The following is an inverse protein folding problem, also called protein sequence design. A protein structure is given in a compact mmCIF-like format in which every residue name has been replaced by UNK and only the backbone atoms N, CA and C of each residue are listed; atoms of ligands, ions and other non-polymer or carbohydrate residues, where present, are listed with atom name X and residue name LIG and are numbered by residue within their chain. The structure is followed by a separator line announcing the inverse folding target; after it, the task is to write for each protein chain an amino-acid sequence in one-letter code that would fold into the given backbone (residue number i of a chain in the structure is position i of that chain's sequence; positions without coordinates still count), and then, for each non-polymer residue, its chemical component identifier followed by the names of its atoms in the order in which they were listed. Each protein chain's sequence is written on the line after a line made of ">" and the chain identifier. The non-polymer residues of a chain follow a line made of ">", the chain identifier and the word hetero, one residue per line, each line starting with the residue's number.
data_IF_730952506619
#
_entry.id   IF_730952506619
#
_cell.length_a   1.000
_cell.length_b   1.000
_cell.length_c   1.000
_cell.angle_alpha   90.00
_cell.angle_beta   90.00
_cell.angle_gamma   90.00
#
_symmetry.space_group_name_H-M   'P 1'
#
loop_
_entity.id
_entity.type
_entity.pdbx_description
1 polymer ?
#
# COMPACT_ATOMS: atom_id res chain seq x y z
N UNK A 1 -1.44 -18.93 4.66
CA UNK A 1 -2.42 -18.48 4.55
C UNK A 1 -3.57 -20.18 4.45
N UNK A 2 -2.76 -20.94 3.62
CA UNK A 2 -3.26 -22.29 3.21
C UNK A 2 -3.81 -23.30 4.67
N UNK A 3 -3.68 -23.04 5.82
CA UNK A 3 -4.10 -23.16 6.92
C UNK A 3 -5.65 -22.61 7.30
N UNK A 4 -5.27 -21.06 7.11
CA UNK A 4 -6.32 -20.49 7.15
C UNK A 4 -7.79 -20.92 6.28
N UNK A 5 -7.25 -20.97 4.82
CA UNK A 5 -8.48 -21.26 3.98
C UNK A 5 -8.65 -23.03 4.22
N UNK A 6 -8.20 -24.16 4.61
CA UNK A 6 -8.32 -24.85 5.35
C UNK A 6 -9.61 -25.04 6.14
N UNK A 7 -8.98 -23.86 7.43
CA UNK A 7 -10.05 -23.99 8.28
C UNK A 7 -11.46 -23.03 7.67
N UNK A 8 -11.39 -22.33 7.09
CA UNK A 8 -12.49 -21.60 6.30
C UNK A 8 -13.35 -22.44 4.97
N UNK A 9 -12.36 -23.52 4.81
CA UNK A 9 -13.09 -24.40 4.08
C UNK A 9 -12.73 -25.98 3.70
N UNK A 10 -12.82 -26.80 3.59
CA UNK A 10 -12.04 -28.19 3.40
C UNK A 10 -13.04 -29.54 3.10
N UNK A 11 -13.12 -30.04 1.77
CA UNK A 11 -11.84 -30.28 1.14
C UNK A 11 -11.96 -28.93 -0.08
N UNK A 12 -10.28 -28.47 -0.03
CA UNK A 12 -10.20 -27.88 -1.18
C UNK A 12 -10.79 -27.87 -2.49
N UNK A 13 -11.18 -26.60 -2.89
CA UNK A 13 -12.08 -26.63 -4.29
C UNK A 13 -11.35 -25.86 -5.49
N UNK A 14 -10.82 -26.07 -6.68
CA UNK A 14 -10.14 -25.43 -7.58
C UNK A 14 -10.29 -23.40 -7.25
N UNK A 15 -11.64 -23.34 -6.93
CA UNK A 15 -12.57 -21.91 -7.39
C UNK A 15 -12.63 -21.52 -5.90
N UNK A 16 -11.81 -21.85 -4.86
CA UNK A 16 -12.08 -21.46 -3.20
C UNK A 16 -10.87 -20.59 -3.27
N UNK A 17 -11.29 -19.34 -2.66
CA UNK A 17 -10.77 -18.11 -2.35
C UNK A 17 -9.79 -18.24 -1.04
N UNK A 18 -8.50 -17.29 -1.58
CA UNK A 18 -7.48 -17.05 -0.51
C UNK A 18 -7.82 -16.32 0.52
N UNK A 19 -7.96 -16.42 1.75
CA UNK A 19 -8.24 -15.55 3.15
C UNK A 19 -7.40 -14.71 2.71
N UNK A 20 -7.32 -13.58 2.30
CA UNK A 20 -6.63 -12.32 3.18
C UNK A 20 -6.56 -12.27 3.89
N UNK A 21 -5.67 -11.40 4.63
CA UNK A 21 -4.80 -11.07 6.02
C UNK A 21 -5.31 -9.66 6.09
N UNK A 22 -5.86 -9.67 7.39
CA UNK A 22 -6.73 -8.18 8.00
C UNK A 22 -5.93 -7.19 7.16
N UNK A 23 -4.47 -7.38 7.97
CA UNK A 23 -3.67 -5.74 8.02
C UNK A 23 -3.33 -5.62 5.68
N UNK A 24 -3.94 -6.79 4.91
CA UNK A 24 -4.08 -6.35 3.55
C UNK A 24 -5.25 -5.94 3.10
N UNK A 25 -6.36 -5.90 3.44
CA UNK A 25 -7.52 -5.82 3.46
C UNK A 25 -8.14 -4.27 4.20
N UNK A 26 -7.50 -3.82 5.11
CA UNK A 26 -7.29 -2.30 6.56
C UNK A 26 -6.27 -1.66 4.82
N UNK A 27 -5.14 -1.84 4.60
CA UNK A 27 -4.61 -1.39 3.43
C UNK A 27 -5.20 -1.19 2.47
N UNK A 28 -5.96 -1.70 1.78
CA UNK A 28 -6.52 -1.90 0.46
C UNK A 28 -7.78 -0.97 0.21
N UNK A 29 -8.22 -0.90 1.68
CA UNK A 29 -9.71 0.25 2.29
C UNK A 29 -8.53 1.90 2.40
N UNK A 30 -7.75 1.64 2.43
CA UNK A 30 -7.03 3.03 3.31
C UNK A 30 -6.47 3.49 1.68
N UNK A 31 -6.03 3.06 0.90
CA UNK A 31 -6.07 3.13 -0.31
C UNK A 31 -7.08 3.76 -1.32
N UNK A 32 -8.71 3.23 -1.07
CA UNK A 32 -9.99 3.57 -1.62
C UNK A 32 -10.37 4.49 -0.68
N UNK A 33 -9.55 4.90 0.42
CA UNK A 33 -10.18 6.01 0.71
C UNK A 33 -9.16 7.51 0.61
N UNK A 34 -7.94 7.27 -0.03
CA UNK A 34 -7.04 7.92 -0.62
C UNK A 34 -7.42 8.32 -1.96
N UNK A 35 -8.10 7.26 -2.43
CA UNK A 35 -8.38 7.64 -3.97
C UNK A 35 -10.02 8.10 -3.98
N UNK A 36 -11.16 8.57 -2.85
CA UNK A 36 -12.45 8.63 -2.79
C UNK A 36 -12.62 10.50 -2.81
N UNK A 37 -11.35 10.82 -1.60
CA UNK A 37 -11.52 12.13 -1.47
C UNK A 37 -9.76 12.42 -0.81
N UNK A 38 -9.39 13.61 -1.26
CA UNK A 38 -8.07 14.12 -0.66
C UNK A 38 -8.27 15.68 -0.33
N UNK A 39 -8.99 15.84 0.82
CA UNK A 39 -9.12 16.90 1.85
C UNK A 39 -8.20 16.84 2.58
N UNK A 40 -7.49 17.54 3.34
CA UNK A 40 -6.71 17.50 4.59
C UNK A 40 -7.46 16.79 5.82
N UNK A 41 -8.83 17.34 5.79
CA UNK A 41 -9.16 16.42 7.48
C UNK A 41 -9.76 14.19 6.53
N UNK A 42 -9.27 14.11 5.61
CA UNK A 42 -9.15 12.47 5.05
C UNK A 42 -7.47 12.38 5.34
N UNK A 43 -6.99 13.43 4.91
CA UNK A 43 -4.96 13.02 4.35
C UNK A 43 -4.87 12.63 6.18
N UNK A 44 -5.41 13.53 7.40
CA UNK A 44 -5.24 12.99 8.65
C UNK A 44 -5.45 11.38 9.56
N UNK A 45 -6.89 10.94 8.63
CA UNK A 45 -7.16 10.05 8.91
C UNK A 45 -6.52 8.89 8.36
N UNK A 46 -5.86 9.42 7.03
CA UNK A 46 -5.40 8.17 6.29
C UNK A 46 -3.72 8.16 7.00
N UNK A 47 -3.05 9.21 8.27
CA UNK A 47 -1.76 9.03 8.68
C UNK A 47 -2.16 8.09 9.91
N UNK A 48 -3.65 8.46 10.39
CA UNK A 48 -4.01 7.31 12.02
C UNK A 48 -3.97 6.19 11.09
N UNK A 49 -4.55 5.59 10.12
CA UNK A 49 -5.04 4.02 9.71
C UNK A 49 -3.68 3.88 9.64
N UNK A 50 -2.33 4.45 9.12
CA UNK A 50 -1.45 4.41 8.60
C UNK A 50 -0.27 3.92 9.79
N UNK A 51 -0.10 4.27 11.09
CA UNK A 51 -0.12 4.71 12.44
C UNK A 51 -0.37 3.01 12.90
N UNK A 52 -1.65 3.01 12.56
CA UNK A 52 -2.33 1.54 12.95
C UNK A 52 -1.92 0.72 12.39
N UNK A 53 -1.56 0.33 11.05
CA UNK A 53 -0.80 -0.79 10.57
C UNK A 53 0.15 -0.98 11.03
N UNK A 54 1.50 0.50 11.58
CA UNK A 54 2.81 0.54 11.81
C UNK A 54 2.97 -0.32 13.48
N UNK A 55 1.51 0.03 14.06
CA UNK A 55 1.50 -0.18 15.45
C UNK A 55 1.41 -1.66 15.69
N UNK A 56 0.31 -2.53 15.12
CA UNK A 56 -0.09 -3.83 14.65
C UNK A 56 1.82 -4.29 13.97
N UNK A 57 2.76 -3.87 13.70
CA UNK A 57 3.81 -4.89 13.67
C UNK A 57 4.68 -4.93 11.88
N UNK A 58 3.45 -3.75 11.19
CA UNK A 58 3.54 -3.94 9.53
C UNK A 58 4.86 -3.52 9.36
N UNK A 59 5.94 -3.92 8.88
CA UNK A 59 7.05 -3.35 8.31
C UNK A 59 6.53 -1.89 7.14
N UNK A 60 6.80 -0.84 7.01
CA UNK A 60 6.68 0.43 6.40
C UNK A 60 6.89 0.34 5.57
N UNK A 61 8.20 -0.60 4.55
CA UNK A 61 8.22 -0.97 3.22
C UNK A 61 7.49 -1.91 2.47
N UNK A 62 7.03 -2.56 3.40
CA UNK A 62 5.61 -3.67 2.91
C UNK A 62 4.31 -2.78 2.83
N UNK A 63 4.06 -2.14 3.72
CA UNK A 63 2.55 -0.79 4.11
C UNK A 63 2.63 0.07 2.49
N UNK A 64 4.09 0.45 2.21
CA UNK A 64 4.17 1.51 1.18
C UNK A 64 4.16 1.04 -0.34
N UNK A 65 5.12 -0.32 -0.59
CA UNK A 65 4.92 -0.97 -1.67
C UNK A 65 3.21 -1.38 -1.67
N UNK A 66 2.96 -2.39 -0.93
CA UNK A 66 1.54 -2.17 -0.69
C UNK A 66 0.69 -1.20 -1.53
N UNK A 67 0.58 0.22 -0.93
CA UNK A 67 0.03 1.22 -0.92
C UNK A 67 -0.07 1.74 -2.56
N UNK A 68 1.13 1.58 -2.95
CA UNK A 68 1.82 1.88 -4.14
C UNK A 68 1.13 0.95 -5.18
N UNK A 69 0.94 0.11 -4.98
CA UNK A 69 0.39 -1.06 -5.86
C UNK A 69 -1.21 -0.93 -5.86
N UNK A 70 -1.70 -0.94 -4.87
CA UNK A 70 -3.45 -0.28 -5.00
C UNK A 70 -3.48 1.13 -5.81
N UNK A 71 -2.81 2.10 -5.16
CA UNK A 71 -3.37 3.05 -6.08
C UNK A 71 -2.88 3.22 -7.58
N UNK A 72 -1.90 2.59 -7.74
CA UNK A 72 -1.57 2.61 -9.43
C UNK A 72 -2.51 1.61 -10.02
N UNK A 73 -3.21 0.56 -9.48
CA UNK A 73 -4.01 -0.60 -10.29
C UNK A 73 -5.49 0.55 -9.91
N UNK A 74 -5.93 1.37 -9.09
CA UNK A 74 -6.80 1.88 -9.24
C UNK A 74 -7.05 3.76 -9.55
N UNK A 75 -5.88 4.15 -9.81
CA UNK A 75 -6.20 5.37 -10.71
C UNK A 75 -6.16 5.33 -12.04
N UNK A 76 -6.53 6.48 -12.63
CA UNK A 76 -6.35 6.84 -13.89
C UNK A 76 -4.74 6.75 -14.81
N UNK A 77 -4.63 6.25 -16.27
CA UNK A 77 -3.78 5.82 -16.77
C UNK A 77 -3.00 7.15 -16.65
N UNK A 78 -3.36 8.70 -16.92
CA UNK A 78 -2.56 9.74 -17.07
C UNK A 78 -1.85 9.68 -15.58
N UNK A 79 -1.72 9.29 -14.56
CA UNK A 79 -1.78 9.65 -13.08
C UNK A 79 -0.66 8.63 -12.97
N UNK A 80 -0.61 7.06 -13.51
CA UNK A 80 0.02 6.42 -12.69
C UNK A 80 1.22 6.04 -13.09
N UNK A 81 2.03 6.95 -14.63
CA UNK A 81 3.34 7.20 -14.45
C UNK A 81 4.25 8.37 -13.14
N UNK A 82 2.96 9.11 -13.07
CA UNK A 82 3.55 10.41 -11.89
C UNK A 82 3.55 9.40 -10.65
N UNK A 83 2.40 8.21 -10.62
CA UNK A 83 2.30 7.74 -9.00
C UNK A 83 3.38 6.84 -8.56
N UNK A 84 4.13 6.58 -9.66
CA UNK A 84 5.68 5.41 -9.79
C UNK A 84 6.31 6.42 -9.47
N UNK A 85 6.97 7.71 -10.55
CA UNK A 85 7.66 8.58 -9.90
C UNK A 85 7.74 9.19 -8.64
N UNK A 86 6.48 9.75 -8.21
CA UNK A 86 6.79 9.89 -6.97
C UNK A 86 6.95 8.77 -5.59
N UNK A 87 6.03 7.43 -5.83
CA UNK A 87 6.19 6.34 -5.22
C UNK A 87 8.09 6.03 -5.09
N UNK A 88 9.01 5.89 -6.36
CA UNK A 88 10.39 5.84 -6.41
C UNK A 88 11.46 6.69 -5.39
N UNK A 89 11.36 7.93 -5.50
CA UNK A 89 11.29 9.01 -4.68
C UNK A 89 11.69 8.74 -3.35
N UNK A 90 9.91 8.21 -2.58
CA UNK A 90 9.46 8.01 -1.26
C UNK A 90 10.34 7.17 -0.87
N UNK A 91 10.31 6.16 -1.86
CA UNK A 91 11.06 4.44 -1.76
C UNK A 91 12.10 4.85 -0.90
N UNK A 92 13.29 5.68 -2.03
CA UNK A 92 14.88 5.99 -1.72
C UNK A 92 14.95 6.74 -0.41
N UNK A 93 13.65 7.15 0.14
CA UNK A 93 14.11 8.15 1.49
C UNK A 93 13.74 7.32 2.64
N UNK A 94 12.74 6.21 2.83
CA UNK A 94 12.61 5.37 3.46
C UNK A 94 13.66 4.31 3.10
N UNK A 95 14.56 3.63 2.85
CA UNK A 95 15.91 2.78 2.54
C UNK A 95 16.99 3.70 3.13
N UNK A 96 16.94 4.95 2.76
CA UNK A 96 18.00 5.71 2.96
C UNK A 96 18.11 7.23 3.86
N UNK A 97 17.20 6.81 5.01
CA UNK A 97 17.00 8.13 5.37
C UNK A 97 18.10 9.52 5.99
N UNK A 98 19.16 9.02 5.88
CA UNK A 98 20.19 10.27 6.48
C UNK A 98 20.89 10.64 4.80
N UNK A 99 20.97 9.62 3.52
CA UNK A 99 21.26 10.82 2.41
C UNK A 99 20.26 11.88 2.29
N UNK A 100 20.87 12.80 2.35
CA UNK A 100 20.51 14.39 1.87
C UNK A 100 20.18 13.78 0.09
N UNK A 101 19.32 13.64 -0.33
CA UNK A 101 19.51 13.45 -2.19
C UNK A 101 18.98 14.56 -2.93
N UNK A 102 19.98 15.06 -3.63
CA UNK A 102 19.35 16.07 -4.90
C UNK A 102 18.21 15.27 -5.52
N UNK A 103 16.85 16.23 -5.42
CA UNK A 103 16.36 16.25 -6.60
C UNK A 103 16.55 16.22 -8.38
N UNK A 104 16.62 15.11 -8.68
CA UNK A 104 16.43 15.17 -10.44
C UNK A 104 18.18 14.24 -10.40
N UNK A 105 17.95 12.73 -10.58
CA UNK A 105 18.41 12.19 -11.79
C UNK A 105 17.80 11.37 -12.48
N UNK A 106 16.74 11.50 -13.83
CA UNK A 106 16.48 11.13 -14.50
C UNK A 106 17.36 10.40 -14.93
N UNK A 107 17.72 9.00 -15.00
CA UNK A 107 18.62 8.61 -15.65
C UNK A 107 18.07 7.95 -16.71
N UNK A 108 18.61 8.40 -17.62
CA UNK A 108 18.07 7.61 -19.49
C UNK A 108 18.46 6.31 -19.04
#
# INVERSE_FOLDING_TARGET
>A
MLEACKVQQYPFTAQQDIVDLDWQLFLRETASQILTEQTPAKLEKVRDRLYELLAQGVPSDVIFQGLVKELVQNCDMSIKAKTIEYAALKSKRIEYPLLGYPTTTVVV
#
